data_IF_246661033837
#
_entry.id   IF_246661033837
#
_cell.length_a   1.000
_cell.length_b   1.000
_cell.length_c   1.000
_cell.angle_alpha   90.00
_cell.angle_beta   90.00
_cell.angle_gamma   90.00
#
_symmetry.space_group_name_H-M   'P 1'
#
loop_
_entity.id
_entity.type
_entity.pdbx_description
1 polymer ?
#
# COMPACT_ATOMS: atom_id res chain seq x y z
N UNK A 1 -11.39 5.25 -21.43
CA UNK A 1 -11.89 4.55 -22.39
C UNK A 1 -10.84 3.50 -23.55
N UNK A 2 -10.06 4.57 -23.77
CA UNK A 2 -8.76 4.00 -24.36
C UNK A 2 -8.24 2.86 -24.50
N UNK A 3 -8.32 2.29 -22.58
CA UNK A 3 -7.67 1.04 -22.56
C UNK A 3 -8.34 -0.58 -22.54
N UNK A 4 -9.79 -0.31 -22.51
CA UNK A 4 -10.43 -1.38 -23.30
C UNK A 4 -10.55 -1.41 -24.71
N UNK A 5 -10.07 -0.23 -25.59
CA UNK A 5 -9.98 -0.61 -27.20
C UNK A 5 -9.25 -1.07 -27.36
N UNK A 6 -7.76 -0.62 -26.61
CA UNK A 6 -6.63 -1.91 -26.55
C UNK A 6 -6.75 -3.37 -26.45
N UNK A 7 -7.48 -3.72 -25.26
CA UNK A 7 -8.01 -5.25 -24.75
C UNK A 7 -8.93 -5.51 -25.87
N UNK A 8 -10.26 -4.93 -26.64
CA UNK A 8 -10.73 -5.68 -27.45
C UNK A 8 -10.10 -6.76 -28.74
N UNK A 9 -9.09 -6.32 -29.21
CA UNK A 9 -8.79 -7.57 -30.07
C UNK A 9 -8.26 -8.86 -29.34
N UNK A 10 -8.34 -8.79 -28.04
CA UNK A 10 -8.02 -9.69 -27.44
C UNK A 10 -9.52 -10.76 -27.37
N UNK A 11 -10.17 -10.05 -26.97
CA UNK A 11 -11.60 -10.83 -26.64
C UNK A 11 -12.01 -11.11 -28.01
N UNK A 12 -12.13 -10.08 -29.10
CA UNK A 12 -12.42 -10.49 -30.36
C UNK A 12 -12.16 -11.56 -31.00
N UNK A 13 -10.91 -12.04 -30.63
CA UNK A 13 -9.95 -13.32 -31.16
C UNK A 13 -10.53 -14.45 -30.15
N UNK A 14 -10.64 -14.66 -29.02
CA UNK A 14 -11.48 -15.84 -28.12
C UNK A 14 -13.01 -15.70 -28.79
N UNK A 15 -13.74 -14.90 -29.18
CA UNK A 15 -14.85 -14.55 -30.01
C UNK A 15 -15.28 -15.59 -31.11
N UNK A 16 -13.84 -14.82 -31.95
CA UNK A 16 -13.85 -15.57 -33.00
C UNK A 16 -13.40 -16.80 -33.14
N UNK A 17 -12.67 -17.68 -32.51
CA UNK A 17 -12.43 -19.04 -32.36
C UNK A 17 -13.52 -19.64 -31.42
N UNK A 18 -14.53 -19.31 -31.22
CA UNK A 18 -15.73 -20.14 -30.49
C UNK A 18 -15.85 -19.85 -29.39
N UNK A 19 -15.08 -19.11 -28.29
CA UNK A 19 -15.27 -19.00 -27.05
C UNK A 19 -16.09 -17.63 -26.85
N UNK A 20 -16.64 -17.38 -25.62
CA UNK A 20 -17.48 -16.54 -25.10
C UNK A 20 -16.10 -15.90 -24.13
N UNK A 21 -16.28 -14.13 -24.09
CA UNK A 21 -14.59 -13.64 -23.54
C UNK A 21 -15.61 -11.90 -23.10
N UNK A 22 -15.38 -11.54 -21.90
CA UNK A 22 -15.82 -10.21 -21.25
C UNK A 22 -15.09 -9.81 -20.77
N UNK A 23 -14.88 -8.59 -20.63
CA UNK A 23 -14.23 -8.02 -19.63
C UNK A 23 -15.36 -8.25 -17.97
N UNK A 24 -14.19 -7.61 -16.93
CA UNK A 24 -15.02 -8.04 -15.63
C UNK A 24 -14.44 -7.78 -14.34
N UNK A 25 -15.23 -7.66 -13.08
CA UNK A 25 -14.36 -7.36 -12.16
C UNK A 25 -14.30 -5.84 -11.82
N UNK A 26 -13.03 -5.08 -11.27
CA UNK A 26 -12.30 -4.05 -11.01
C UNK A 26 -12.22 -3.25 -12.31
N UNK A 27 -12.30 -3.56 -13.57
CA UNK A 27 -12.20 -2.58 -14.62
C UNK A 27 -13.41 -1.96 -15.15
N UNK A 28 -14.14 -3.15 -14.68
CA UNK A 28 -15.84 -2.89 -14.98
C UNK A 28 -16.85 -1.76 -14.46
N UNK A 29 -16.52 -2.07 -12.95
CA UNK A 29 -16.70 -1.34 -12.04
C UNK A 29 -16.44 0.00 -12.07
N UNK A 30 -14.84 -0.10 -12.09
CA UNK A 30 -14.10 1.14 -12.41
C UNK A 30 -14.61 2.42 -13.76
N UNK A 31 -14.95 1.16 -14.15
CA UNK A 31 -15.68 2.27 -15.78
C UNK A 31 -16.72 2.54 -15.36
N UNK A 32 -17.62 2.23 -14.91
CA UNK A 32 -19.50 2.37 -14.37
C UNK A 32 -18.54 3.37 -13.49
N UNK A 33 -18.05 3.44 -12.69
CA UNK A 33 -17.92 4.71 -11.87
C UNK A 33 -17.53 6.09 -12.23
N UNK A 34 -16.75 5.87 -13.16
CA UNK A 34 -16.04 6.93 -14.47
C UNK A 34 -14.31 7.08 -13.10
N UNK A 35 -13.67 6.29 -13.13
CA UNK A 35 -12.50 6.23 -11.98
C UNK A 35 -11.59 5.94 -13.32
N UNK A 36 -10.30 5.95 -12.76
CA UNK A 36 -9.15 5.69 -13.51
C UNK A 36 -9.28 3.86 -13.49
N UNK A 37 -8.72 3.49 -14.31
CA UNK A 37 -8.55 2.02 -14.55
C UNK A 37 -7.41 1.60 -14.38
N UNK A 38 -7.33 0.73 -13.54
CA UNK A 38 -5.84 -0.04 -13.59
C UNK A 38 -5.66 -0.98 -14.55
N UNK A 39 -5.35 -2.25 -13.90
CA UNK A 39 -5.64 -3.58 -14.86
C UNK A 39 -6.98 -3.64 -15.72
N UNK A 40 -6.99 -4.57 -16.37
CA UNK A 40 -8.15 -5.47 -17.59
C UNK A 40 -8.14 -6.51 -16.88
N UNK A 41 -9.07 -7.28 -16.39
CA UNK A 41 -9.40 -8.31 -16.35
C UNK A 41 -9.98 -9.28 -17.44
N UNK A 42 -9.98 -10.02 -17.86
CA UNK A 42 -10.63 -10.97 -18.72
C UNK A 42 -11.11 -12.04 -18.65
N UNK A 43 -12.30 -12.64 -18.47
CA UNK A 43 -12.58 -14.12 -18.20
C UNK A 43 -12.96 -14.33 -19.27
N UNK A 44 -13.16 -15.83 -19.69
CA UNK A 44 -13.45 -16.41 -20.96
C UNK A 44 -14.12 -18.06 -20.71
N UNK A 45 -14.47 -18.46 -22.13
CA UNK A 45 -15.36 -19.83 -21.80
C UNK A 45 -14.09 -20.51 -22.01
N UNK A 46 -12.51 -20.16 -22.68
CA UNK A 46 -11.27 -21.01 -23.17
C UNK A 46 -10.91 -21.35 -22.07
N UNK A 47 -10.72 -22.35 -22.25
CA UNK A 47 -9.41 -23.55 -21.16
C UNK A 47 -8.02 -22.96 -21.60
N UNK A 48 -7.32 -22.72 -19.87
CA UNK A 48 -6.12 -22.39 -20.13
C UNK A 48 -4.90 -22.75 -21.46
N UNK A 49 -5.53 -23.86 -21.91
CA UNK A 49 -4.27 -24.85 -23.19
C UNK A 49 -5.11 -23.94 -24.39
N UNK A 50 -6.26 -23.92 -24.57
CA UNK A 50 -6.85 -23.01 -25.53
C UNK A 50 -6.63 -21.40 -25.74
N UNK A 51 -6.42 -21.01 -24.26
CA UNK A 51 -6.04 -19.38 -24.48
C UNK A 51 -4.64 -19.50 -25.30
N UNK A 52 -3.61 -20.61 -24.65
CA UNK A 52 -2.44 -20.77 -24.94
C UNK A 52 -2.06 -20.94 -26.79
N UNK A 53 -2.71 -21.63 -26.85
CA UNK A 53 -3.02 -22.29 -28.14
C UNK A 53 -3.48 -20.91 -29.33
N UNK A 54 -4.54 -19.78 -28.89
CA UNK A 54 -4.83 -19.05 -29.68
C UNK A 54 -4.12 -17.44 -29.78
N UNK A 55 -2.69 -17.50 -28.73
CA UNK A 55 -2.02 -15.91 -28.48
C UNK A 55 -0.60 -16.65 -28.81
N UNK A 56 0.14 -15.64 -29.64
CA UNK A 56 1.75 -16.32 -29.93
C UNK A 56 2.20 -16.03 -28.55
N UNK A 57 2.42 -15.17 -27.76
CA UNK A 57 3.09 -14.69 -26.24
C UNK A 57 1.77 -15.01 -25.38
N UNK A 58 2.27 -16.24 -24.17
CA UNK A 58 1.91 -16.14 -23.18
C UNK A 58 2.33 -16.58 -21.99
N UNK A 59 2.12 -16.48 -20.77
CA UNK A 59 2.68 -16.64 -19.57
C UNK A 59 1.75 -17.70 -18.69
N UNK A 60 2.31 -18.82 -18.26
CA UNK A 60 1.09 -19.76 -17.92
C UNK A 60 1.26 -18.81 -15.94
N UNK A 61 0.81 -18.34 -15.62
CA UNK A 61 0.75 -17.43 -13.42
C UNK A 61 0.15 -18.51 -13.20
N UNK A 62 -0.96 -19.20 -13.43
CA UNK A 62 -1.85 -19.82 -12.59
C UNK A 62 -2.97 -20.60 -12.89
N UNK A 63 -2.22 -21.49 -13.59
CA UNK A 63 -3.00 -22.54 -14.39
C UNK A 63 -3.92 -23.48 -13.93
N UNK A 64 -3.58 -23.75 -12.45
CA UNK A 64 -4.72 -24.45 -11.52
C UNK A 64 -5.55 -23.75 -11.43
N UNK A 65 -5.68 -22.35 -10.91
CA UNK A 65 -6.97 -21.75 -10.89
C UNK A 65 -7.29 -20.95 -12.60
N UNK A 66 -6.85 -21.56 -13.53
CA UNK A 66 -7.43 -20.93 -15.16
C UNK A 66 -6.78 -19.75 -15.83
N UNK A 67 -5.94 -18.99 -15.07
CA UNK A 67 -5.28 -17.92 -15.77
C UNK A 67 -4.29 -17.74 -16.13
N UNK A 68 -4.26 -17.17 -16.97
CA UNK A 68 -3.01 -17.24 -18.24
C UNK A 68 -3.04 -15.79 -18.02
N UNK A 69 -1.33 -15.29 -18.71
CA UNK A 69 -1.16 -13.87 -18.83
C UNK A 69 -1.08 -14.02 -20.63
N UNK A 70 -1.35 -13.09 -21.24
CA UNK A 70 -1.35 -12.77 -22.54
C UNK A 70 -0.67 -11.27 -22.51
N UNK A 71 0.73 -11.51 -23.23
CA UNK A 71 1.05 -10.13 -23.75
C UNK A 71 0.80 -9.34 -25.42
N UNK A 72 -0.17 -8.62 -25.28
CA UNK A 72 -0.99 -7.66 -26.69
C UNK A 72 -0.33 -6.83 -26.75
N UNK A 73 0.69 -6.71 -27.68
CA UNK A 73 1.47 -5.30 -28.16
C UNK A 73 2.53 -4.96 -26.83
N UNK A 74 3.34 -5.99 -26.38
CA UNK A 74 4.53 -5.26 -24.97
C UNK A 74 2.94 -4.81 -23.39
N UNK A 75 1.79 -4.79 -23.98
CA UNK A 75 1.17 -4.91 -22.35
C UNK A 75 0.43 -6.82 -22.06
N UNK A 76 0.31 -6.10 -20.18
CA UNK A 76 0.39 -8.18 -20.51
C UNK A 76 -1.57 -7.56 -19.98
N UNK A 77 -2.03 -8.86 -20.34
CA UNK A 77 -3.57 -8.98 -19.77
C UNK A 77 -3.68 -9.84 -19.08
N UNK A 78 -4.43 -10.08 -17.94
CA UNK A 78 -5.01 -11.53 -17.57
C UNK A 78 -6.27 -12.07 -17.52
N UNK A 79 -5.99 -13.64 -18.75
CA UNK A 79 -7.17 -13.94 -18.95
C UNK A 79 -7.74 -15.01 -18.22
N UNK A 80 -8.81 -14.87 -17.51
CA UNK A 80 -9.24 -16.25 -16.57
C UNK A 80 -10.14 -17.23 -17.02
N UNK A 81 -10.24 -18.60 -17.16
CA UNK A 81 -11.07 -19.29 -17.50
C UNK A 81 -12.54 -19.25 -16.31
N UNK A 82 -13.42 -19.27 -16.99
CA UNK A 82 -15.00 -19.46 -16.50
C UNK A 82 -14.68 -20.55 -15.00
N UNK A 83 -14.74 -20.95 -14.24
CA UNK A 83 -15.19 -21.42 -13.09
C UNK A 83 -15.90 -21.32 -11.72
N UNK A 84 -15.73 -22.45 -11.01
CA UNK A 84 -16.61 -22.55 -9.69
C UNK A 84 -15.74 -23.12 -8.83
N UNK A 85 -16.29 -22.64 -7.46
CA UNK A 85 -15.09 -23.01 -6.98
C UNK A 85 -15.69 -24.54 -5.82
N UNK A 86 -15.12 -25.16 -5.31
CA UNK A 86 -15.50 -26.57 -4.26
C UNK A 86 -15.99 -25.89 -3.18
N UNK A 87 -15.89 -26.46 -2.19
CA UNK A 87 -15.63 -26.74 -0.40
C UNK A 87 -13.87 -25.73 -0.20
N UNK A 88 -13.97 -25.19 0.60
CA UNK A 88 -12.40 -24.28 0.88
C UNK A 88 -12.66 -25.27 2.44
N UNK A 89 -11.29 -25.84 2.25
CA UNK A 89 -10.38 -26.29 3.47
C UNK A 89 -9.55 -25.45 4.71
N UNK A 90 -9.30 -24.47 4.11
CA UNK A 90 -8.38 -23.25 4.96
C UNK A 90 -8.57 -21.85 4.77
N UNK A 91 -9.80 -21.66 4.13
CA UNK A 91 -10.44 -20.31 4.30
C UNK A 91 -10.16 -19.03 3.45
N UNK A 92 -9.52 -20.03 2.00
CA UNK A 92 -8.57 -19.47 1.33
C UNK A 92 -8.59 -20.15 -0.15
N UNK A 93 -8.13 -21.55 0.19
CA UNK A 93 -8.04 -22.00 -1.37
C UNK A 93 -9.32 -23.22 -1.89
N UNK A 94 -9.79 -22.97 -3.03
CA UNK A 94 -11.29 -24.18 -3.70
C UNK A 94 -10.23 -25.34 -3.13
N UNK A 95 -10.70 -26.64 -3.10
CA UNK A 95 -9.63 -28.00 -2.84
C UNK A 95 -10.27 -28.04 -4.14
N UNK A 96 -10.83 -27.98 -5.01
CA UNK A 96 -11.32 -28.09 -6.54
C UNK A 96 -11.19 -27.06 -7.58
N UNK A 97 -11.10 -26.65 -8.31
CA UNK A 97 -11.85 -25.43 -9.53
C UNK A 97 -12.24 -26.32 -10.45
N UNK A 98 -13.18 -26.02 -10.81
CA UNK A 98 -14.40 -27.01 -12.33
C UNK A 98 -14.17 -25.60 -12.86
N UNK A 99 -13.84 -26.06 -14.42
CA UNK A 99 -14.20 -25.21 -15.31
C UNK A 99 -15.74 -24.91 -15.76
N UNK A 100 -16.04 -23.82 -15.74
CA UNK A 100 -17.79 -23.81 -16.39
C UNK A 100 -17.47 -23.10 -17.81
N UNK A 101 -18.86 -23.41 -18.59
CA UNK A 101 -19.46 -22.55 -19.90
C UNK A 101 -19.85 -20.90 -19.33
N UNK A 102 -20.56 -21.18 -18.20
CA UNK A 102 -21.54 -19.98 -18.23
C UNK A 102 -21.02 -18.75 -17.27
N UNK A 103 -20.78 -17.44 -17.88
CA UNK A 103 -20.61 -16.47 -16.93
C UNK A 103 -21.39 -16.11 -16.00
N UNK A 104 -22.32 -16.59 -15.94
CA UNK A 104 -23.13 -16.12 -14.55
C UNK A 104 -22.45 -17.15 -13.23
N UNK A 105 -22.22 -18.41 -13.47
CA UNK A 105 -21.83 -18.75 -12.59
C UNK A 105 -20.12 -18.74 -12.06
N UNK A 106 -19.48 -17.82 -13.16
CA UNK A 106 -17.85 -17.72 -12.34
C UNK A 106 -18.38 -16.28 -11.66
N UNK A 107 -19.49 -15.27 -12.17
CA UNK A 107 -19.99 -14.26 -11.41
C UNK A 107 -20.55 -14.41 -10.48
N UNK A 108 -20.80 -15.32 -9.80
CA UNK A 108 -22.08 -15.98 -8.94
C UNK A 108 -20.46 -16.19 -7.47
N UNK A 109 -19.43 -16.95 -7.90
CA UNK A 109 -17.81 -17.38 -6.86
C UNK A 109 -17.40 -15.83 -6.21
N UNK A 110 -17.66 -14.91 -7.23
CA UNK A 110 -16.94 -13.53 -6.22
C UNK A 110 -17.54 -12.99 -5.22
N UNK A 111 -16.61 -12.27 -4.85
CA UNK A 111 -16.99 -11.14 -3.34
C UNK A 111 -18.01 -10.60 -2.96
N UNK A 112 -18.52 -9.31 -4.04
CA UNK A 112 -19.39 -8.55 -3.82
C UNK A 112 -20.12 -8.05 -5.18
N UNK A 113 -21.40 -7.96 -5.51
CA UNK A 113 -22.03 -7.54 -6.61
C UNK A 113 -21.61 -6.95 -7.56
N UNK A 114 -21.29 -5.31 -6.80
CA UNK A 114 -20.65 -4.68 -7.41
C UNK A 114 -19.13 -5.19 -8.26
N UNK A 115 -18.47 -6.72 -7.89
CA UNK A 115 -17.22 -6.87 -8.69
C UNK A 115 -17.67 -7.76 -9.31
N UNK A 116 -18.95 -8.53 -9.45
CA UNK A 116 -19.85 -9.54 -10.59
C UNK A 116 -20.69 -8.78 -11.59
N UNK A 117 -20.06 -8.17 -12.15
CA UNK A 117 -20.20 -7.35 -13.31
C UNK A 117 -19.68 -7.75 -14.71
N UNK A 118 -20.02 -8.38 -15.73
CA UNK A 118 -19.38 -8.21 -16.79
C UNK A 118 -19.73 -7.42 -17.95
N UNK A 119 -18.82 -7.42 -18.68
CA UNK A 119 -19.03 -6.48 -19.88
C UNK A 119 -18.34 -6.46 -21.09
N UNK A 120 -19.15 -7.02 -22.51
CA UNK A 120 -19.07 -7.41 -23.97
C UNK A 120 -18.20 -6.47 -24.61
N UNK A 121 -17.61 -6.43 -25.39
CA UNK A 121 -16.74 -5.51 -26.45
C UNK A 121 -17.70 -4.52 -26.81
N UNK A 122 -19.04 -4.81 -27.21
CA UNK A 122 -20.51 -3.40 -27.07
C UNK A 122 -20.31 -2.97 -26.28
N UNK A 123 -19.78 -3.01 -25.23
CA UNK A 123 -20.36 -2.29 -23.55
C UNK A 123 -21.67 -2.50 -23.24
N UNK A 124 -22.39 -3.79 -23.76
CA UNK A 124 -23.78 -4.26 -23.12
C UNK A 124 -22.96 -4.60 -21.85
N UNK A 125 -24.20 -4.77 -20.75
CA UNK A 125 -23.78 -5.10 -19.25
C UNK A 125 -24.19 -6.35 -18.98
N UNK A 126 -23.69 -7.46 -18.50
CA UNK A 126 -24.25 -8.78 -17.65
C UNK A 126 -24.56 -8.82 -16.41
N UNK A 127 -24.87 -8.22 -15.90
CA UNK A 127 -25.21 -7.96 -14.09
C UNK A 127 -26.38 -8.85 -13.87
N UNK A 128 -26.06 -9.90 -13.32
CA UNK A 128 -27.11 -11.62 -12.32
C UNK A 128 -27.37 -11.00 -11.18
N UNK A 129 -26.47 -10.15 -10.73
CA UNK A 129 -26.75 -9.59 -9.33
C UNK A 129 -26.89 -8.53 -8.65
N UNK A 130 -27.41 -7.63 -9.58
CA UNK A 130 -28.09 -6.30 -9.76
C UNK A 130 -26.47 -5.25 -9.16
N UNK A 131 -25.59 -6.11 -9.32
CA UNK A 131 -24.29 -4.93 -8.76
C UNK A 131 -24.25 -3.75 -9.79
N UNK A 132 -24.82 -3.40 -10.59
CA UNK A 132 -25.04 -1.74 -11.17
C UNK A 132 -25.98 -1.14 -9.87
N UNK A 133 -27.10 -1.54 -9.39
CA UNK A 133 -27.67 -0.80 -9.11
C UNK A 133 -26.96 -0.66 -7.57
N UNK A 134 -26.56 -1.67 -6.96
CA UNK A 134 -25.41 -1.42 -5.50
C UNK A 134 -24.49 -0.63 -5.79
N UNK A 135 -23.58 -0.17 -7.09
CA UNK A 135 -22.67 0.53 -7.26
C UNK A 135 -23.40 2.31 -7.25
N UNK A 136 -24.80 2.64 -7.90
CA UNK A 136 -25.40 3.41 -7.60
C UNK A 136 -25.85 4.23 -6.64
N UNK A 137 -26.17 3.18 -5.50
CA UNK A 137 -26.67 3.20 -4.13
C UNK A 137 -25.45 3.88 -3.75
N UNK A 138 -23.84 3.27 -3.89
CA UNK A 138 -22.47 3.07 -2.78
C UNK A 138 -22.45 2.28 -2.01
N UNK A 139 -23.41 0.89 -3.06
CA UNK A 139 -23.29 -0.19 -1.45
C UNK A 139 -22.25 -0.89 -1.37
N UNK A 140 -21.92 -1.56 -0.59
CA UNK A 140 -21.11 -3.08 -0.89
C UNK A 140 -22.18 -4.04 -0.47
N UNK A 141 -22.85 -5.04 -1.12
CA UNK A 141 -23.05 -6.26 -0.78
C UNK A 141 -22.20 -7.49 -0.93
N UNK A 142 -22.27 -8.49 -0.31
CA UNK A 142 -21.78 -9.43 -0.57
C UNK A 142 -23.10 -10.60 -2.29
N UNK A 143 -22.32 -11.08 -2.54
CA UNK A 143 -23.11 -12.41 -3.60
C UNK A 143 -23.56 -13.50 -3.12
N UNK A 144 -24.82 -13.67 -2.88
CA UNK A 144 -25.38 -14.43 -2.44
C UNK A 144 -25.09 -14.26 -0.45
N UNK A 145 -24.93 -15.46 -0.17
CA UNK A 145 -24.82 -15.12 1.65
C UNK A 145 -24.04 -14.90 2.17
N UNK A 146 -23.61 -13.79 2.61
CA UNK A 146 -22.57 -13.46 2.96
C UNK A 146 -21.71 -14.30 4.04
N UNK A 147 -22.58 -14.92 4.88
CA UNK A 147 -22.05 -15.57 5.77
C UNK A 147 -21.07 -17.09 5.31
N UNK A 148 -21.89 -17.63 3.87
CA UNK A 148 -21.00 -18.32 3.27
C UNK A 148 -19.97 -17.97 2.76
N UNK A 149 -20.03 -16.97 1.88
CA UNK A 149 -18.76 -15.86 1.34
C UNK A 149 -17.29 -15.42 2.25
N UNK A 150 -17.54 -15.50 3.47
CA UNK A 150 -16.76 -15.50 4.71
C UNK A 150 -16.35 -16.77 4.80
N UNK A 151 -16.64 -18.14 4.81
CA UNK A 151 -16.51 -18.95 5.09
C UNK A 151 -15.58 -19.87 4.32
N UNK A 152 -15.71 -19.66 2.79
CA UNK A 152 -14.83 -19.72 1.91
C UNK A 152 -13.87 -19.01 2.05
N UNK A 153 -13.56 -17.37 2.07
CA UNK A 153 -12.28 -16.89 2.03
C UNK A 153 -12.92 -15.95 2.71
N UNK A 154 -11.48 -15.79 4.21
CA UNK A 154 -12.09 -14.93 5.26
C UNK A 154 -11.66 -13.81 4.46
N UNK A 155 -10.54 -13.16 3.98
CA UNK A 155 -10.24 -12.16 3.49
C UNK A 155 -11.10 -11.36 3.36
N UNK A 156 -12.27 -11.58 2.50
CA UNK A 156 -13.31 -11.22 2.01
C UNK A 156 -13.93 -9.92 2.90
N UNK A 157 -13.94 -10.20 4.21
CA UNK A 157 -13.94 -9.06 5.17
C UNK A 157 -13.52 -8.23 5.17
N UNK A 158 -12.14 -8.25 5.25
CA UNK A 158 -11.39 -6.83 4.86
C UNK A 158 -11.27 -6.63 3.82
N UNK A 159 -11.31 -7.41 2.76
CA UNK A 159 -11.78 -6.60 1.09
C UNK A 159 -13.11 -5.51 1.36
N UNK A 160 -13.85 -5.98 2.27
CA UNK A 160 -15.24 -5.54 2.05
C UNK A 160 -15.17 -3.82 2.79
N UNK A 161 -14.10 -4.41 3.61
CA UNK A 161 -14.03 -2.85 4.24
C UNK A 161 -12.93 -2.06 4.09
N UNK A 162 -12.24 -2.26 2.98
CA UNK A 162 -11.09 -1.86 2.15
C UNK A 162 -11.93 -0.90 0.97
N UNK A 163 -13.28 -1.34 0.27
CA UNK A 163 -13.93 -1.13 -0.25
C UNK A 163 -14.53 0.08 0.18
N UNK A 164 -14.93 0.12 1.06
CA UNK A 164 -15.70 1.40 2.33
C UNK A 164 -14.79 2.17 1.99
N UNK A 165 -13.22 2.22 2.15
CA UNK A 165 -12.61 3.21 2.33
C UNK A 165 -12.11 4.12 1.19
N UNK A 166 -11.96 2.62 0.44
CA UNK A 166 -11.09 2.94 -1.76
C UNK A 166 -12.66 4.07 -2.24
N UNK A 167 -13.96 3.00 -2.34
CA UNK A 167 -15.27 3.74 -2.88
C UNK A 167 -15.76 5.38 -2.58
N UNK A 168 -15.46 5.01 -0.89
CA UNK A 168 -16.17 6.15 -0.11
C UNK A 168 -18.27 5.38 0.02
N UNK A 169 -18.36 4.37 0.15
CA UNK A 169 -19.54 3.09 -0.09
C UNK A 169 -19.64 2.91 1.22
N UNK A 170 -20.68 2.44 1.43
CA UNK A 170 -20.99 1.88 2.91
C UNK A 170 -21.42 0.64 2.94
N UNK A 171 -21.22 -0.44 3.86
CA UNK A 171 -21.63 -1.98 3.87
C UNK A 171 -22.96 -1.94 3.68
N UNK A 172 -23.67 -2.87 3.32
CA UNK A 172 -24.85 -3.33 3.19
C UNK A 172 -25.12 -4.63 4.87
N UNK A 173 -26.27 -4.02 5.23
CA UNK A 173 -26.42 -4.78 6.96
C UNK A 173 -26.35 -6.41 6.73
N UNK A 174 -26.59 -6.93 5.98
CA UNK A 174 -26.50 -8.42 6.07
C UNK A 174 -24.92 -8.65 5.83
N UNK A 175 -24.30 -7.68 5.29
CA UNK A 175 -22.73 -8.45 4.99
C UNK A 175 -21.82 -7.75 6.31
N UNK A 176 -22.61 -6.43 6.58
CA UNK A 176 -22.03 -6.14 7.77
C UNK A 176 -22.54 -7.02 9.37
N UNK A 177 -23.00 -7.42 9.60
CA UNK A 177 -23.55 -8.25 10.35
C UNK A 177 -22.60 -9.73 10.09
N UNK A 178 -22.61 -10.43 8.94
CA UNK A 178 -22.00 -11.43 8.48
C UNK A 178 -20.36 -11.13 9.15
N UNK A 179 -20.05 -10.16 8.68
CA UNK A 179 -18.74 -9.71 9.73
C UNK A 179 -17.98 -9.61 10.43
N UNK A 180 -19.50 -9.12 11.39
CA UNK A 180 -19.03 -9.10 12.93
C UNK A 180 -19.31 -10.81 14.17
N UNK A 181 -20.20 -11.45 12.99
CA UNK A 181 -20.81 -12.92 13.28
C UNK A 181 -18.96 -13.78 13.01
N UNK A 182 -18.33 -13.67 11.86
CA UNK A 182 -17.62 -14.43 11.40
C UNK A 182 -16.33 -13.78 11.34
N UNK A 183 -15.50 -13.04 12.16
CA UNK A 183 -14.44 -12.12 12.54
C UNK A 183 -13.26 -12.78 13.39
N UNK A 184 -13.76 -14.14 13.75
CA UNK A 184 -12.47 -14.94 14.49
C UNK A 184 -11.98 -15.69 12.78
N UNK A 185 -12.88 -16.32 11.62
CA UNK A 185 -11.90 -16.96 10.88
C UNK A 185 -11.00 -15.78 10.15
N UNK A 186 -10.67 -14.57 10.60
CA UNK A 186 -10.02 -13.71 9.65
C UNK A 186 -8.11 -14.58 10.15
N UNK A 187 -8.40 -15.02 11.82
CA UNK A 187 -7.15 -15.91 12.06
C UNK A 187 -6.48 -16.59 11.47
N UNK A 188 -6.98 -17.33 10.46
CA UNK A 188 -6.44 -18.30 9.34
C UNK A 188 -6.13 -17.71 8.32
N UNK A 189 -5.50 -16.62 8.15
CA UNK A 189 -5.27 -15.61 6.91
C UNK A 189 -4.00 -15.43 7.07
N UNK A 190 -3.10 -15.67 5.58
CA UNK A 190 -1.77 -15.13 5.99
C UNK A 190 -1.67 -13.65 6.41
N UNK A 191 -0.66 -13.22 7.50
CA UNK A 191 -0.58 -11.98 7.67
C UNK A 191 -0.13 -10.94 6.27
N UNK A 192 0.31 -11.73 5.45
CA UNK A 192 0.96 -10.95 4.47
C UNK A 192 -0.69 -10.62 3.52
N UNK A 193 -1.64 -11.14 3.14
CA UNK A 193 -2.80 -10.85 3.10
C UNK A 193 -3.79 -10.26 3.45
N UNK A 194 -3.43 -9.87 4.88
CA UNK A 194 -3.83 -9.16 5.73
C UNK A 194 -3.57 -7.69 5.70
N UNK A 195 -2.13 -7.49 5.83
CA UNK A 195 -1.31 -6.24 5.77
C UNK A 195 -2.12 -5.94 4.71
N UNK A 196 -1.75 -6.10 3.30
CA UNK A 196 -2.23 -5.43 1.73
C UNK A 196 -3.72 -5.08 1.88
N UNK A 197 -4.67 -5.61 2.65
CA UNK A 197 -5.94 -5.13 2.98
C UNK A 197 -5.99 -4.27 3.47
N UNK A 198 -5.58 -4.06 4.74
CA UNK A 198 -5.19 -3.30 5.64
C UNK A 198 -4.99 -1.76 5.15
N UNK A 199 -3.42 -1.80 4.64
CA UNK A 199 -2.88 -0.62 3.91
C UNK A 199 -3.54 0.37 2.66
N UNK A 200 -4.04 -0.78 2.09
CA UNK A 200 -4.94 0.11 0.86
C UNK A 200 -6.64 0.13 1.43
N UNK A 201 -6.08 -0.19 2.57
CA UNK A 201 -7.98 0.53 3.34
C UNK A 201 -7.34 1.83 4.01
N UNK A 202 -5.77 2.10 4.64
CA UNK A 202 -5.55 3.42 5.08
C UNK A 202 -5.25 3.99 4.46
N UNK A 203 -4.91 4.07 3.08
CA UNK A 203 -4.40 4.79 1.83
C UNK A 203 -5.91 4.98 1.13
N UNK A 204 -7.38 4.46 1.44
CA UNK A 204 -7.97 4.48 0.29
C UNK A 204 -8.97 6.04 0.88
N UNK A 205 -9.58 6.37 0.16
CA UNK A 205 -10.36 8.06 0.15
C UNK A 205 -10.82 8.62 1.56
N UNK A 206 -11.57 7.54 2.00
CA UNK A 206 -12.19 7.44 3.62
C UNK A 206 -12.00 6.27 4.34
N UNK A 207 -10.40 6.53 4.67
CA UNK A 207 -9.86 5.75 5.93
C UNK A 207 -10.23 5.46 7.07
N UNK A 208 -11.38 6.73 7.41
CA UNK A 208 -11.76 6.65 9.04
C UNK A 208 -13.15 5.60 8.57
N UNK A 209 -13.74 5.86 8.00
CA UNK A 209 -14.82 4.71 7.57
C UNK A 209 -14.46 3.55 7.66
N UNK A 210 -13.37 2.90 6.88
CA UNK A 210 -12.32 1.80 7.22
C UNK A 210 -12.31 1.46 8.57
N UNK A 211 -11.61 2.24 9.53
CA UNK A 211 -11.22 2.41 10.92
C UNK A 211 -12.84 2.02 11.49
N UNK A 212 -13.01 3.00 11.64
CA UNK A 212 -14.55 2.72 12.08
C UNK A 212 -15.32 1.42 12.13
N UNK A 213 -15.30 0.72 11.17
CA UNK A 213 -15.94 -0.51 10.30
C UNK A 213 -15.14 -1.56 11.64
N UNK A 214 -13.63 -1.92 11.25
CA UNK A 214 -12.82 -2.56 11.87
C UNK A 214 -13.43 -2.63 13.85
N UNK A 215 -13.50 -1.29 13.87
CA UNK A 215 -14.22 -1.45 15.20
C UNK A 215 -15.41 -1.61 15.54
N UNK A 216 -16.62 -1.39 14.84
CA UNK A 216 -17.80 -1.47 15.15
C UNK A 216 -17.70 -3.10 14.47
N UNK A 217 -17.27 -3.87 14.06
CA UNK A 217 -17.35 -5.16 13.64
C UNK A 217 -16.62 -5.83 15.22
N UNK A 218 -15.62 -5.28 15.40
CA UNK A 218 -14.67 -5.67 16.52
C UNK A 218 -13.47 -7.01 15.56
N UNK A 219 -13.63 -6.75 14.54
CA UNK A 219 -12.59 -7.23 13.89
C UNK A 219 -10.99 -6.65 13.88
N UNK A 220 -10.56 -5.36 14.18
CA UNK A 220 -9.71 -4.66 15.10
C UNK A 220 -8.98 -5.66 16.36
N UNK A 221 -9.55 -6.41 17.29
CA UNK A 221 -9.04 -7.63 17.98
C UNK A 221 -8.95 -9.25 17.22
N UNK A 222 -8.77 -9.46 16.35
CA UNK A 222 -8.29 -10.17 15.24
C UNK A 222 -7.09 -10.06 14.33
N UNK A 223 -6.79 -8.75 14.41
CA UNK A 223 -5.19 -8.44 13.65
C UNK A 223 -4.41 -8.58 14.75
N UNK A 224 -3.29 -8.64 13.78
CA UNK A 224 -2.33 -9.03 14.21
C UNK A 224 -1.81 -8.02 15.58
N UNK A 225 -0.93 -7.86 16.84
CA UNK A 225 -0.73 -6.76 17.51
C UNK A 225 -1.45 -5.61 17.80
N UNK A 226 -2.68 -5.77 17.32
CA UNK A 226 -3.88 -4.27 17.58
C UNK A 226 -4.52 -4.36 18.29
N UNK A 227 -5.20 -5.77 19.00
CA UNK A 227 -5.87 -6.39 20.31
C UNK A 227 -5.60 -5.64 21.32
N UNK A 228 -4.52 -5.29 21.85
CA UNK A 228 -4.11 -4.37 23.29
C UNK A 228 -4.32 -2.58 22.97
N UNK A 229 -4.39 -2.58 21.60
CA UNK A 229 -4.40 -0.76 20.84
C UNK A 229 -6.14 -0.55 20.69
N UNK A 230 -6.82 -1.08 21.13
CA UNK A 230 -8.20 -0.99 20.31
C UNK A 230 -8.53 0.35 20.74
N UNK A 231 -8.81 0.68 21.85
CA UNK A 231 -8.87 2.34 22.60
C UNK A 231 -8.42 3.39 21.90
N UNK A 232 -7.13 3.02 21.04
CA UNK A 232 -6.16 3.79 20.20
C UNK A 232 -6.73 4.11 19.43
N UNK A 233 -7.42 3.28 18.32
CA UNK A 233 -7.58 3.24 17.22
C UNK A 233 -8.59 4.16 17.11
N UNK A 234 -9.72 4.19 18.06
CA UNK A 234 -10.56 5.27 18.29
C UNK A 234 -10.30 6.88 18.26
N UNK A 235 -8.46 6.89 19.18
CA UNK A 235 -8.05 8.12 18.26
C UNK A 235 -7.88 8.55 17.04
N UNK A 236 -8.05 7.58 16.54
CA UNK A 236 -7.44 8.03 15.07
C UNK A 236 -8.50 8.66 13.95
N UNK A 237 -9.75 7.94 14.56
CA UNK A 237 -10.85 8.88 13.86
C UNK A 237 -11.18 10.19 14.49
N UNK A 238 -10.40 10.89 15.47
CA UNK A 238 -10.63 12.32 15.39
C UNK A 238 -9.63 12.78 14.47
N UNK A 239 -8.64 12.28 14.08
CA UNK A 239 -7.76 13.05 13.15
C UNK A 239 -7.35 13.11 11.82
N UNK A 240 -7.39 13.66 11.07
CA UNK A 240 -7.30 14.36 9.90
C UNK A 240 -5.96 13.29 8.60
N UNK A 241 -6.59 11.75 9.12
CA UNK A 241 -5.69 10.71 8.55
C UNK A 241 -5.95 10.42 7.15
N UNK A 242 -6.83 11.32 6.68
CA UNK A 242 -6.43 11.29 4.97
C UNK A 242 -5.76 12.35 4.29
N UNK A 243 -5.45 13.43 4.54
CA UNK A 243 -4.18 14.11 4.28
C UNK A 243 -3.40 13.58 4.56
N UNK A 244 -2.58 12.50 4.90
CA UNK A 244 -1.12 11.90 4.71
C UNK A 244 -1.18 10.86 3.39
N UNK A 245 0.05 11.16 2.72
CA UNK A 245 0.35 11.11 1.50
C UNK A 245 0.84 9.34 1.30
N UNK A 246 1.81 8.91 2.70
CA UNK A 246 2.26 7.48 2.49
C UNK A 246 1.68 6.63 3.89
N UNK A 247 2.08 5.62 3.50
CA UNK A 247 1.47 4.12 4.50
C UNK A 247 2.82 4.28 5.58
N UNK A 248 3.84 4.48 5.41
CA UNK A 248 4.86 4.88 6.18
C UNK A 248 4.59 5.86 7.26
N UNK A 249 4.17 7.01 6.83
CA UNK A 249 3.54 7.89 7.76
C UNK A 249 2.35 7.64 8.34
N UNK A 250 1.42 6.77 7.57
CA UNK A 250 0.24 6.55 9.05
C UNK A 250 0.43 5.28 9.70
N UNK A 251 1.14 4.12 9.56
CA UNK A 251 1.97 3.42 10.78
C UNK A 251 2.54 4.35 11.89
N UNK A 252 3.66 5.23 11.59
CA UNK A 252 4.09 5.52 12.48
C UNK A 252 3.19 7.02 13.35
N UNK A 253 2.46 7.19 12.70
CA UNK A 253 1.14 7.27 13.44
C UNK A 253 0.09 6.30 14.22
N UNK A 254 0.08 5.69 13.56
CA UNK A 254 -0.72 4.35 14.91
C UNK A 254 0.30 3.88 15.96
N UNK A 255 1.71 3.90 15.41
CA UNK A 255 2.67 3.41 16.70
C UNK A 255 2.65 4.42 17.58
N UNK A 256 2.77 6.01 17.54
CA UNK A 256 3.04 6.55 17.92
C UNK A 256 1.21 6.67 19.09
N UNK A 257 0.33 6.53 18.34
CA UNK A 257 -1.17 6.54 19.41
C UNK A 257 -1.13 5.81 20.33
N UNK A 258 -0.78 4.53 19.99
CA UNK A 258 -0.28 3.20 20.55
C UNK A 258 0.38 3.50 21.78
N UNK A 259 1.08 4.47 21.55
CA UNK A 259 2.68 4.30 22.64
C UNK A 259 3.02 3.09 22.57
N UNK A 260 3.84 2.42 21.64
CA UNK A 260 4.38 1.06 21.52
C UNK A 260 5.74 1.07 22.20
N UNK A 261 5.84 0.18 23.37
CA UNK A 261 7.44 0.32 23.65
C UNK A 261 8.33 -0.69 22.86
N UNK A 262 7.81 -1.48 21.75
CA UNK A 262 8.03 -1.92 20.74
C UNK A 262 7.62 -1.91 19.48
N UNK A 263 8.11 -0.53 18.67
CA UNK A 263 7.63 -0.34 17.09
C UNK A 263 8.06 -1.85 16.42
N UNK A 264 9.07 -2.15 16.52
CA UNK A 264 9.41 -3.22 15.56
C UNK A 264 9.07 -4.33 15.80
N UNK A 265 8.81 -4.94 17.05
CA UNK A 265 8.45 -6.11 17.18
C UNK A 265 6.47 -6.12 16.36
N UNK A 266 5.47 -5.21 16.38
CA UNK A 266 4.74 -4.16 15.78
C UNK A 266 4.80 -4.91 14.45
N UNK A 267 5.36 -4.41 13.78
CA UNK A 267 6.08 -3.70 12.39
C UNK A 267 6.21 -5.60 11.84
N UNK A 268 6.99 -6.21 12.50
CA UNK A 268 7.63 -7.54 12.07
C UNK A 268 6.35 -8.77 12.54
N UNK A 269 5.84 -8.08 12.89
CA UNK A 269 4.21 -9.28 12.97
C UNK A 269 3.27 -8.93 12.00
N UNK A 270 3.17 -7.84 11.84
CA UNK A 270 2.67 -7.69 10.24
C UNK A 270 3.27 -7.88 9.54
N UNK A 271 4.98 -8.83 9.42
CA UNK A 271 5.80 -9.13 8.06
C UNK A 271 5.78 -8.06 7.18
N UNK A 272 6.64 -6.97 7.78
CA UNK A 272 6.68 -5.86 6.79
C UNK A 272 8.77 -6.29 6.56
N UNK A 273 8.95 -5.85 5.43
CA UNK A 273 10.50 -5.90 5.06
C UNK A 273 10.94 -5.09 6.25
N UNK A 274 12.54 -5.43 6.40
CA UNK A 274 12.95 -4.77 7.36
C UNK A 274 13.75 -3.31 6.93
N UNK A 275 13.87 -3.14 5.19
CA UNK A 275 13.85 -1.58 5.07
C UNK A 275 12.97 -0.71 5.48
N UNK A 276 11.83 -0.92 5.30
CA UNK A 276 9.88 -0.82 5.35
C UNK A 276 10.13 0.05 6.76
N UNK A 277 10.60 -1.15 7.67
CA UNK A 277 10.48 -1.25 9.38
C UNK A 277 11.21 -0.23 9.76
N UNK A 278 12.86 0.34 9.12
CA UNK A 278 14.12 1.15 9.42
C UNK A 278 13.53 2.61 9.55
N UNK A 279 12.31 2.50 8.28
CA UNK A 279 11.55 4.05 7.32
C UNK A 279 10.85 4.60 8.33
N UNK A 280 9.55 3.44 9.23
CA UNK A 280 8.45 3.90 9.99
C UNK A 280 8.91 4.05 11.20
N UNK A 281 10.26 3.48 11.85
CA UNK A 281 10.28 3.23 13.53
C UNK A 281 11.57 4.65 13.55
N UNK A 282 12.25 4.66 12.13
CA UNK A 282 12.96 6.04 12.10
C UNK A 282 11.70 7.79 12.12
N UNK A 283 10.73 7.44 11.87
CA UNK A 283 9.53 8.54 11.41
C UNK A 283 8.87 8.84 13.04
N UNK A 284 8.96 7.30 13.77
CA UNK A 284 7.92 6.96 14.83
C UNK A 284 9.04 7.65 16.48
N UNK A 285 10.52 7.25 15.80
CA UNK A 285 11.31 8.01 17.16
C UNK A 285 11.39 9.78 17.02
N UNK A 286 11.77 10.01 15.80
CA UNK A 286 11.27 11.18 15.38
C UNK A 286 10.28 12.33 16.54
N UNK A 287 8.76 10.97 16.23
CA UNK A 287 7.44 11.90 17.01
C UNK A 287 7.76 11.76 18.74
N UNK A 288 8.32 11.45 19.21
CA UNK A 288 8.83 11.05 20.33
C UNK A 288 9.72 11.78 21.01
N UNK A 289 10.47 12.10 20.10
CA UNK A 289 11.31 13.96 20.43
C UNK A 289 10.83 14.97 20.88
N UNK A 290 11.48 15.36 22.07
CA UNK A 290 10.98 17.02 22.29
C UNK A 290 10.62 17.55 20.96
N UNK A 291 9.63 18.58 20.92
CA UNK A 291 9.12 19.29 19.85
C UNK A 291 10.54 19.89 19.42
N UNK A 292 10.91 19.66 17.85
CA UNK A 292 11.47 19.97 17.00
C UNK A 292 12.12 21.09 16.60
N UNK A 293 13.09 21.76 16.61
CA UNK A 293 13.09 23.01 15.57
C UNK A 293 14.41 22.58 14.85
N UNK A 294 14.14 22.73 13.50
CA UNK A 294 14.82 22.96 11.85
C UNK A 294 15.75 23.26 12.08
N UNK A 295 17.36 22.95 12.37
CA UNK A 295 18.18 23.63 12.15
C UNK A 295 19.09 22.93 11.08
N UNK A 296 19.99 23.49 10.73
CA UNK A 296 20.91 22.77 9.36
C UNK A 296 21.28 21.26 9.58
N UNK A 297 22.04 21.32 10.71
CA UNK A 297 22.29 19.55 11.20
C UNK A 297 20.94 18.72 11.72
N UNK A 298 19.71 19.58 12.46
CA UNK A 298 19.02 18.74 12.39
C UNK A 298 18.50 18.57 11.47
N UNK A 299 18.42 18.97 10.34
CA UNK A 299 17.92 18.69 8.81
C UNK A 299 18.79 17.89 7.66
N UNK A 300 19.89 18.02 7.88
CA UNK A 300 21.04 17.29 7.15
C UNK A 300 20.79 15.64 7.95
N UNK A 301 21.05 15.86 9.25
CA UNK A 301 20.44 14.33 10.16
C UNK A 301 19.74 13.42 9.31
N UNK A 302 18.08 14.16 9.55
CA UNK A 302 16.69 13.63 9.18
C UNK A 302 16.85 13.58 7.57
N UNK A 303 17.17 14.14 6.63
CA UNK A 303 16.67 14.53 5.37
C UNK A 303 15.75 15.12 5.08
N UNK A 304 15.27 15.77 4.18
CA UNK A 304 14.39 16.18 3.44
C UNK A 304 13.46 15.82 3.75
N UNK A 305 12.88 14.51 3.01
CA UNK A 305 11.89 13.62 2.75
C UNK A 305 11.13 13.17 3.97
N UNK A 306 12.31 12.64 5.27
CA UNK A 306 11.73 12.28 6.15
C UNK A 306 11.49 13.54 7.58
N UNK A 307 12.03 14.62 7.03
CA UNK A 307 11.49 16.09 7.70
C UNK A 307 10.22 16.61 7.68
N UNK A 308 9.54 16.27 6.09
CA UNK A 308 8.36 16.70 5.56
C UNK A 308 7.39 15.69 5.85
N UNK A 309 7.99 14.70 6.00
CA UNK A 309 6.57 13.42 6.71
C UNK A 309 6.35 14.15 8.56
N UNK A 310 7.44 13.90 8.97
CA UNK A 310 7.43 14.53 10.63
C UNK A 310 6.44 16.08 10.49
N UNK A 311 6.53 16.80 9.87
CA UNK A 311 5.90 18.14 9.76
C UNK A 311 4.24 17.61 9.43
N UNK A 312 3.98 17.19 8.46
CA UNK A 312 2.76 16.40 8.15
C UNK A 312 2.04 15.34 9.49
N UNK A 313 2.88 14.41 9.74
CA UNK A 313 2.30 14.25 10.78
C UNK A 313 1.87 14.97 12.50
N UNK A 314 2.77 16.40 12.59
CA UNK A 314 2.32 17.05 13.36
C UNK A 314 1.28 18.02 13.32
N UNK A 315 1.31 18.50 11.97
CA UNK A 315 -0.08 19.11 11.73
C UNK A 315 -1.04 17.97 12.16
N UNK A 316 -1.06 16.42 11.70
CA UNK A 316 -2.27 15.62 12.05
C UNK A 316 -2.54 15.13 13.26
N UNK A 317 -1.43 15.05 14.40
CA UNK A 317 -1.69 15.08 15.94
C UNK A 317 -2.10 16.29 16.32
N UNK A 318 -1.80 17.04 15.68
CA UNK A 318 -3.14 18.49 15.99
C UNK A 318 -4.12 18.81 15.68
N UNK A 319 -4.75 17.89 15.18
CA UNK A 319 -6.00 17.92 14.40
C UNK A 319 -5.68 19.32 13.09
N UNK A 320 -4.75 19.19 12.54
CA UNK A 320 -4.59 20.36 11.29
C UNK A 320 -4.20 19.54 10.06
N UNK A 321 -5.30 19.53 8.86
CA UNK A 321 -5.19 18.94 7.49
C UNK A 321 -3.35 19.28 7.33
N UNK A 322 -2.91 18.43 6.88
CA UNK A 322 -1.22 17.92 6.64
C UNK A 322 -0.94 18.71 5.06
N UNK A 323 -2.45 18.99 4.81
CA UNK A 323 -2.05 19.49 3.67
C UNK A 323 -2.07 21.11 3.53
N UNK A 324 -2.28 21.50 4.89
CA UNK A 324 -1.98 23.20 5.16
C UNK A 324 -0.50 23.41 5.02
N UNK A 325 0.14 22.28 5.53
CA UNK A 325 1.98 22.70 5.56
C UNK A 325 2.59 22.87 4.40
N UNK A 326 3.24 23.87 5.04
CA UNK A 326 4.00 24.54 3.68
C UNK A 326 4.64 23.98 3.75
N UNK A 327 5.36 22.96 2.25
CA UNK A 327 7.12 22.37 2.41
C UNK A 327 7.98 23.01 1.48
N UNK A 328 7.56 24.47 1.29
CA UNK A 328 8.37 25.25 0.42
C UNK A 328 9.49 25.87 2.07
N UNK A 329 8.96 25.61 3.19
CA UNK A 329 10.14 26.61 4.03
C UNK A 329 10.97 25.46 4.50
N UNK A 330 10.64 24.55 4.72
CA UNK A 330 11.88 23.17 4.61
C UNK A 330 12.53 22.89 3.74
N UNK A 331 12.06 23.00 2.16
CA UNK A 331 12.82 23.04 1.24
C UNK A 331 14.21 23.99 0.68
N UNK A 332 13.42 25.28 1.58
CA UNK A 332 14.19 26.36 1.58
C UNK A 332 15.33 26.20 2.02
N UNK A 333 15.40 25.82 3.16
CA UNK A 333 16.51 25.37 4.40
C UNK A 333 17.28 24.52 4.02
N UNK A 334 16.59 23.34 3.94
CA UNK A 334 17.28 21.54 2.96
C UNK A 334 18.42 22.92 2.02
N UNK A 335 17.75 23.54 0.95
CA UNK A 335 18.59 24.07 -0.21
C UNK A 335 20.00 25.24 0.13
N UNK A 336 19.60 25.05 1.43
CA UNK A 336 20.89 26.23 1.97
C UNK A 336 21.98 25.36 2.52
N UNK A 337 21.46 24.20 3.09
CA UNK A 337 22.81 23.53 3.70
C UNK A 337 23.80 23.59 2.44
N UNK A 338 25.28 23.31 3.11
CA UNK A 338 26.47 23.31 2.21
C UNK A 338 27.06 22.16 2.10
N UNK A 339 26.46 21.16 2.30
CA UNK A 339 26.13 19.24 1.91
C UNK A 339 25.14 18.45 2.04
N UNK A 340 24.71 17.68 1.22
CA UNK A 340 23.88 16.97 1.46
C UNK A 340 24.22 15.43 2.21
N UNK A 341 25.27 15.15 1.92
CA UNK A 341 25.89 13.94 2.44
C UNK A 341 27.36 14.12 2.57
N UNK A 342 28.02 13.07 3.54
CA UNK A 342 29.45 12.58 3.99
C UNK A 342 30.26 13.25 2.75
N UNK A 343 29.80 12.15 1.56
CA UNK A 343 30.62 12.51 -0.24
C UNK A 343 30.50 13.81 -0.83
N UNK A 344 30.03 15.22 -0.16
CA UNK A 344 30.00 16.26 -0.85
C UNK A 344 31.40 16.61 0.21
N UNK A 345 31.96 15.95 1.24
CA UNK A 345 32.91 16.87 1.87
C UNK A 345 34.54 16.81 1.03
N UNK A 346 34.89 17.81 0.50
CA UNK A 346 36.05 18.33 -0.36
C UNK A 346 36.81 17.23 0.25
N UNK A 347 37.05 17.06 0.86
CA UNK A 347 38.13 16.26 1.70
C UNK A 347 38.09 14.82 1.83
N UNK A 348 38.97 13.86 1.78
CA UNK A 348 38.77 12.38 2.27
C UNK A 348 40.11 12.40 3.69
N UNK A 349 39.95 11.19 4.13
CA UNK A 349 40.60 11.03 4.91
C UNK A 349 42.00 10.90 5.05
N UNK A 350 42.24 10.42 3.46
CA UNK A 350 43.97 10.14 3.16
C UNK A 350 44.40 11.47 3.29
N UNK A 351 43.51 12.36 2.66
CA UNK A 351 44.40 14.04 2.92
C UNK A 351 44.11 14.37 4.44
N UNK A 352 43.68 13.85 5.47
CA UNK A 352 44.14 13.67 6.50
C UNK A 352 45.26 13.01 7.16
N UNK A 353 45.50 12.15 6.72
CA UNK A 353 46.55 11.24 7.19
C UNK A 353 48.04 12.46 6.39
N UNK A 354 47.71 12.41 5.18
CA UNK A 354 48.63 13.01 4.15
C UNK A 354 49.14 14.30 5.44
N UNK A 355 48.36 14.89 5.97
CA UNK A 355 48.69 16.34 6.48
C UNK A 355 49.31 16.46 7.92
N UNK A 356 48.68 15.24 8.30
CA UNK A 356 49.10 15.00 9.59
C UNK A 356 50.44 14.03 10.28
N UNK A 357 50.96 13.35 9.11
CA UNK A 357 51.89 12.50 8.91
C UNK A 357 51.34 10.86 10.15
N UNK A 358 50.79 11.16 10.39
CA UNK A 358 49.90 10.49 12.03
C UNK A 358 49.43 8.68 11.12
N UNK A 359 49.64 7.57 11.67
CA UNK A 359 49.46 6.39 11.97
C UNK A 359 47.09 6.43 11.53
N UNK A 360 46.90 5.90 10.40
CA UNK A 360 45.44 5.79 10.79
C UNK A 360 44.70 5.15 12.10
N UNK A 361 43.68 5.48 12.61
CA UNK A 361 42.83 5.60 13.49
C UNK A 361 41.83 5.74 14.30
N UNK A 362 40.99 6.00 15.13
CA UNK A 362 40.11 5.89 15.64
C UNK A 362 39.23 7.77 15.64
N UNK A 363 40.76 8.38 15.59
CA UNK A 363 40.36 9.55 15.61
C UNK A 363 40.30 10.08 14.22
N UNK A 364 40.50 9.44 13.30
CA UNK A 364 40.10 10.05 11.94
C UNK A 364 38.52 10.02 11.22
N UNK A 365 37.76 9.10 12.42
CA UNK A 365 36.15 9.38 12.27
C UNK A 365 35.50 10.19 12.77
N UNK A 366 36.57 10.65 14.41
CA UNK A 366 36.19 11.99 15.04
C UNK A 366 35.99 12.70 14.04
N UNK A 367 37.36 13.38 13.91
CA UNK A 367 37.48 14.55 13.03
C UNK A 367 36.78 15.16 11.69
N UNK A 368 36.62 13.51 11.06
CA UNK A 368 35.50 13.68 9.69
C UNK A 368 34.58 13.97 10.40
N UNK A 369 33.90 13.53 11.26
CA UNK A 369 32.25 13.56 12.26
C UNK A 369 32.19 15.43 12.68
N UNK A 370 33.54 15.90 13.25
CA UNK A 370 33.19 16.97 13.34
C UNK A 370 33.60 18.11 12.33
N UNK A 371 34.68 17.91 11.61
CA UNK A 371 34.54 18.82 10.01
C UNK A 371 33.12 18.72 9.49
N UNK A 372 32.67 17.59 9.18
CA UNK A 372 31.45 17.21 8.68
C UNK A 372 30.15 18.22 9.64
N UNK A 373 30.39 18.26 10.89
CA UNK A 373 29.20 18.74 11.99
C UNK A 373 29.54 20.65 11.04
N UNK A 374 30.78 21.05 11.76
CA UNK A 374 31.14 22.55 11.53
C UNK A 374 30.90 22.86 10.38
N UNK A 375 31.06 21.92 8.88
CA UNK A 375 30.52 22.58 7.46
C UNK A 375 29.18 23.01 7.71
N UNK A 376 28.23 21.76 8.01
CA UNK A 376 26.92 21.61 7.85
C UNK A 376 25.90 23.34 8.73
N UNK A 377 26.69 23.48 9.78
CA UNK A 377 26.55 24.75 10.75
C UNK A 377 27.00 25.78 9.78
N UNK A 378 27.64 25.70 8.87
CA UNK A 378 28.31 27.07 7.85
C UNK A 378 29.29 27.86 9.13
N UNK A 379 30.40 27.43 9.63
CA UNK A 379 31.08 27.41 10.71
C UNK A 379 32.49 27.13 9.87
N UNK A 380 32.62 26.18 8.91
CA UNK A 380 33.86 26.16 7.99
C UNK A 380 33.47 25.56 6.72
N UNK A 381 34.46 26.58 5.94
CA UNK A 381 33.90 26.28 4.02
C UNK A 381 34.21 25.50 3.84
N UNK A 382 33.20 24.66 3.07
CA UNK A 382 33.64 23.05 2.51
C UNK A 382 34.96 23.34 1.11
N UNK A 383 35.50 23.82 1.74
CA UNK A 383 37.42 23.66 0.76
C UNK A 383 37.81 23.62 1.61
N UNK A 384 39.23 23.15 0.50
CA UNK A 384 40.38 22.09 0.78
C UNK A 384 41.30 22.77 1.78
N UNK A 385 41.45 23.93 1.76
CA UNK A 385 42.23 25.18 2.19
C UNK A 385 41.90 25.35 3.49
N UNK A 386 40.33 25.73 3.47
CA UNK A 386 39.86 26.26 4.74
C UNK A 386 39.82 25.22 5.94
N UNK A 387 39.39 23.89 5.31
CA UNK A 387 39.43 22.65 6.49
C UNK A 387 41.16 22.32 6.60
N UNK A 388 42.07 22.54 5.82
CA UNK A 388 43.10 22.42 5.77
C UNK A 388 43.89 22.77 7.25
N UNK A 389 43.85 24.16 6.89
CA UNK A 389 43.76 25.50 8.25
C UNK A 389 43.39 24.97 9.53
N UNK A 390 41.89 24.48 9.96
CA UNK A 390 41.42 24.05 10.61
C UNK A 390 41.75 22.60 11.37
N UNK A 391 41.82 21.65 10.63
CA UNK A 391 42.62 20.49 11.14
C UNK A 391 43.79 20.98 11.59
N UNK A 392 44.86 21.69 11.28
CA UNK A 392 45.96 21.77 11.57
C UNK A 392 45.69 22.71 13.30
N UNK A 393 44.89 23.61 13.00
CA UNK A 393 44.66 24.24 14.52
C UNK A 393 44.27 22.93 15.58
N UNK A 394 43.28 22.00 14.87
CA UNK A 394 42.74 21.06 15.89
C UNK A 394 43.94 19.93 15.97
N UNK A 395 44.62 20.07 15.82
CA UNK A 395 45.87 18.81 15.80
C UNK A 395 47.29 19.42 16.71
N UNK A 396 46.91 20.59 17.25
CA UNK A 396 47.45 21.69 18.06
C UNK A 396 46.99 21.47 19.65
N UNK A 397 45.69 21.56 19.84
CA UNK A 397 44.64 21.18 21.45
C UNK A 397 45.02 19.99 21.79
#
# INVERSE_FOLDING_TARGET
>A
MEIFEKAKPILDRLIKNGFEAYFVGGCVRDKLLNRTIGDIDIATSALPEEVMSIFPKTVPTGLQHGTVLVIQNSEPYEITTFRTESTYYDFRRPSEVTFVKSIEEDLKRRDFTMNSIAMTTKNEIIDPFNGTIDLYDGLIKCVGEAKERFQEDALRMLRGIRFVSQLDFRLHDETFNAIKSNKQLIENIAIERISVEIEKMLIGKSPKKGIELLIQTNLVNHLPSLKEYTNQFNDLLELPIQSLKTIEEIWALILYKCNSDNPEQVLRNWKMSNSRMKQIVKIYNLLNETKMKWSNTKLYQVGLPDAIKYERLQCVINHIDANEFNENSLKNLYNQLPIYSKSDICITGNDLLEWSQLKGGPWLKEVLSEIELQIVENQLENNQLAVKEWFINWLQK
#
